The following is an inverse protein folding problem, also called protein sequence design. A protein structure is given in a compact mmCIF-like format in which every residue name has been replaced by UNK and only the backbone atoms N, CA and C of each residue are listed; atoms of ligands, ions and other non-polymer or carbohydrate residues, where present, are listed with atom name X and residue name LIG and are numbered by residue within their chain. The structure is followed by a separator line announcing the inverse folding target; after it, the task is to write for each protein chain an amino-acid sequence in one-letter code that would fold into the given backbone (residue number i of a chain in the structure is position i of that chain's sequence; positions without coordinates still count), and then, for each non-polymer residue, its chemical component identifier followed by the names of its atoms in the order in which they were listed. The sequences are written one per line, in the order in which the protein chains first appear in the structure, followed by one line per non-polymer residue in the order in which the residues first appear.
data_IF_866619452032
#
_entry.id   IF_866619452032
#
_cell.length_a   1.000
_cell.length_b   1.000
_cell.length_c   1.000
_cell.angle_alpha   90.00
_cell.angle_beta   90.00
_cell.angle_gamma   90.00
#
_symmetry.space_group_name_H-M   'P 1'
#
loop_
_entity.id
_entity.type
_entity.pdbx_description
1 polymer ?
#
# COMPACT_ATOMS: atom_id res chain seq x y z
N UNK A 1 -30.41 20.29 7.44
CA UNK A 1 -29.10 20.58 7.82
C UNK A 1 -27.83 20.32 7.36
N UNK A 2 -27.26 20.30 6.23
CA UNK A 2 -26.57 19.98 4.90
C UNK A 2 -25.25 19.30 6.19
N UNK A 3 -25.53 17.53 5.65
CA UNK A 3 -23.94 17.39 6.37
C UNK A 3 -22.61 17.70 6.58
N UNK A 4 -22.21 18.70 5.20
CA UNK A 4 -21.41 19.24 4.93
C UNK A 4 -21.26 20.82 6.14
N UNK A 5 -22.54 21.64 6.67
CA UNK A 5 -22.37 21.81 7.41
C UNK A 5 -22.13 21.63 8.62
N UNK A 6 -22.26 20.24 9.31
CA UNK A 6 -22.33 19.75 10.56
C UNK A 6 -21.02 19.60 10.78
N UNK A 7 -20.15 19.04 9.56
CA UNK A 7 -19.26 18.21 9.28
C UNK A 7 -18.27 19.90 9.75
N UNK A 8 -18.10 21.06 8.95
CA UNK A 8 -17.70 21.99 9.01
C UNK A 8 -17.13 22.74 10.06
N UNK A 9 -18.15 22.65 11.17
CA UNK A 9 -17.74 22.90 12.74
C UNK A 9 -17.95 22.02 13.29
N UNK A 10 -17.08 20.63 13.18
CA UNK A 10 -16.64 19.98 14.10
C UNK A 10 -15.39 19.64 14.49
N UNK A 11 -15.35 19.01 15.90
CA UNK A 11 -13.85 19.94 16.87
C UNK A 11 -12.68 18.70 16.04
N UNK A 12 -12.10 18.93 15.34
CA UNK A 12 -11.40 17.68 14.70
C UNK A 12 -10.03 17.55 15.57
N UNK A 13 -9.67 18.55 16.42
CA UNK A 13 -8.14 18.89 16.82
C UNK A 13 -8.75 17.32 18.12
N UNK A 14 -9.84 17.94 18.95
CA UNK A 14 -10.09 17.07 20.17
C UNK A 14 -10.29 15.73 19.63
N UNK A 15 -10.34 14.77 18.14
CA UNK A 15 -10.85 13.49 17.89
C UNK A 15 -8.46 12.60 17.85
N UNK A 16 -8.07 13.51 17.74
CA UNK A 16 -6.43 13.26 17.19
C UNK A 16 -6.10 12.11 17.92
N UNK A 17 -6.69 11.95 19.17
CA UNK A 17 -6.12 10.83 20.27
C UNK A 17 -6.58 9.79 19.98
N UNK A 18 -8.13 9.80 19.52
CA UNK A 18 -8.80 8.16 18.93
C UNK A 18 -8.16 7.97 17.73
N UNK A 19 -7.98 8.82 17.19
CA UNK A 19 -7.82 8.68 15.57
C UNK A 19 -6.29 8.00 15.48
N UNK A 20 -5.50 8.47 16.28
CA UNK A 20 -3.97 8.11 16.53
C UNK A 20 -3.96 6.44 17.51
N UNK A 21 -4.65 6.50 18.28
CA UNK A 21 -5.02 4.89 18.93
C UNK A 21 -5.61 3.98 18.16
N UNK A 22 -6.45 4.24 16.73
CA UNK A 22 -6.99 3.47 15.98
C UNK A 22 -5.89 2.98 14.62
N UNK A 23 -4.78 4.27 14.46
CA UNK A 23 -3.86 3.66 13.67
C UNK A 23 -2.56 3.07 13.70
N UNK A 24 -2.58 3.26 15.19
CA UNK A 24 -1.57 2.27 15.95
C UNK A 24 -1.70 1.18 16.43
N UNK A 25 -3.10 0.77 16.43
CA UNK A 25 -3.61 -0.83 16.26
C UNK A 25 -3.23 -1.07 15.18
N UNK A 26 -3.70 -0.40 14.29
CA UNK A 26 -3.73 -1.03 12.61
C UNK A 26 -2.02 -1.66 12.70
N UNK A 27 -1.05 -0.76 12.67
CA UNK A 27 0.72 -0.64 12.50
C UNK A 27 0.94 -1.94 13.49
N UNK A 28 0.41 -1.88 14.91
CA UNK A 28 0.47 -2.90 15.45
C UNK A 28 0.04 -4.38 14.64
N UNK A 29 -0.74 -4.86 14.79
CA UNK A 29 -1.10 -5.78 13.60
C UNK A 29 -0.61 -5.85 12.93
N UNK A 30 -0.50 -5.18 12.20
CA UNK A 30 0.79 -5.37 10.43
C UNK A 30 1.96 -5.90 11.31
N UNK A 31 2.59 -5.48 11.99
CA UNK A 31 3.81 -5.56 12.36
C UNK A 31 3.46 -7.44 13.18
N UNK A 32 3.25 -7.24 13.82
CA UNK A 32 2.40 -8.89 14.60
C UNK A 32 2.26 -9.66 13.07
N UNK A 33 1.38 -9.32 11.94
CA UNK A 33 1.50 -9.94 11.35
C UNK A 33 2.85 -10.81 10.54
N UNK A 34 3.57 -9.04 10.11
CA UNK A 34 5.26 -9.59 9.35
C UNK A 34 5.95 -10.23 10.18
N UNK A 35 5.99 -10.32 11.86
CA UNK A 35 6.54 -11.19 12.24
C UNK A 35 5.86 -12.85 12.26
N UNK A 36 4.74 -12.90 12.35
CA UNK A 36 3.99 -14.71 12.33
C UNK A 36 3.94 -14.84 11.45
N UNK A 37 4.06 -14.34 9.98
CA UNK A 37 3.43 -15.14 8.63
C UNK A 37 4.68 -14.48 7.82
N UNK A 38 5.82 -13.58 8.16
CA UNK A 38 6.83 -12.88 6.82
C UNK A 38 5.90 -11.81 6.24
N UNK A 39 6.31 -11.07 5.47
CA UNK A 39 5.60 -10.56 4.27
C UNK A 39 5.96 -11.05 3.18
N UNK A 40 5.10 -10.68 1.97
CA UNK A 40 4.84 -11.84 1.14
C UNK A 40 5.80 -11.07 -0.07
N UNK A 41 7.16 -11.11 -0.10
CA UNK A 41 8.15 -10.91 -1.09
C UNK A 41 7.77 -11.33 -2.39
N UNK A 42 7.42 -10.87 -3.16
CA UNK A 42 7.58 -10.90 -4.76
C UNK A 42 8.92 -11.68 -5.08
N UNK A 43 9.20 -12.57 -6.33
CA UNK A 43 10.70 -12.66 -6.74
C UNK A 43 11.68 -11.72 -6.67
N UNK A 44 11.19 -10.51 -7.33
CA UNK A 44 11.81 -9.62 -7.92
C UNK A 44 12.80 -9.16 -6.77
N UNK A 45 12.24 -9.55 -5.61
CA UNK A 45 13.04 -8.68 -4.44
C UNK A 45 13.92 -10.00 -3.78
N UNK A 46 13.30 -11.06 -4.13
CA UNK A 46 13.76 -12.68 -3.02
C UNK A 46 14.92 -13.53 -4.37
N UNK A 47 14.78 -13.28 -5.33
CA UNK A 47 14.83 -14.24 -6.33
C UNK A 47 14.49 -15.28 -6.61
N UNK A 48 13.51 -16.01 -8.07
CA UNK A 48 12.86 -17.20 -7.75
C UNK A 48 12.37 -17.56 -8.76
N UNK A 49 11.55 -18.61 -9.18
CA UNK A 49 10.79 -18.35 -10.06
C UNK A 49 8.56 -18.09 -9.38
N UNK A 50 8.52 -17.58 -10.45
CA UNK A 50 6.76 -17.23 -10.20
C UNK A 50 6.31 -17.96 -10.94
N UNK A 51 5.13 -19.01 -10.94
CA UNK A 51 3.87 -19.73 -11.79
C UNK A 51 2.95 -19.22 -11.62
N UNK A 52 2.88 -18.44 -12.70
CA UNK A 52 1.16 -17.88 -12.84
C UNK A 52 0.17 -18.75 -14.05
N UNK A 53 -1.08 -19.41 -13.38
CA UNK A 53 -1.92 -20.67 -13.86
C UNK A 53 -3.08 -19.50 -14.01
N UNK A 54 -3.76 -19.30 -15.32
CA UNK A 54 -4.89 -18.83 -15.38
C UNK A 54 -5.95 -20.10 -15.83
N UNK A 55 -6.78 -20.33 -15.08
CA UNK A 55 -7.58 -21.42 -15.44
C UNK A 55 -9.01 -21.28 -15.31
N UNK A 56 -9.59 -21.02 -16.92
CA UNK A 56 -10.92 -20.31 -16.82
C UNK A 56 -11.32 -21.61 -16.84
N UNK A 57 -12.70 -21.90 -16.37
CA UNK A 57 -13.83 -22.89 -16.44
C UNK A 57 -13.11 -23.79 -15.48
N UNK A 58 -12.58 -24.11 -14.59
CA UNK A 58 -12.25 -25.39 -13.63
C UNK A 58 -13.72 -25.40 -12.77
N UNK A 59 -14.21 -26.32 -11.95
CA UNK A 59 -15.53 -26.69 -11.17
C UNK A 59 -15.07 -26.69 -10.04
N UNK A 60 -13.73 -27.08 -9.92
CA UNK A 60 -13.22 -27.27 -8.15
C UNK A 60 -12.10 -26.45 -8.04
N UNK A 61 -11.73 -25.30 -6.98
CA UNK A 61 -10.84 -24.51 -7.30
C UNK A 61 -9.54 -25.53 -6.17
N UNK A 62 -10.41 -25.82 -5.05
CA UNK A 62 -9.36 -26.60 -4.22
C UNK A 62 -8.58 -27.49 -4.68
N UNK A 63 -9.03 -28.41 -5.54
CA UNK A 63 -8.76 -29.81 -6.09
C UNK A 63 -7.72 -28.83 -6.90
N UNK A 64 -7.73 -28.23 -7.91
CA UNK A 64 -7.18 -27.53 -8.62
C UNK A 64 -5.89 -27.31 -8.19
N UNK A 65 -6.10 -26.23 -6.97
CA UNK A 65 -4.53 -26.00 -6.26
C UNK A 65 -4.24 -26.86 -5.99
N UNK A 66 -4.56 -28.10 -5.06
CA UNK A 66 -4.31 -29.37 -4.35
C UNK A 66 -3.58 -29.89 -5.76
N UNK A 67 -4.00 -30.13 -7.21
CA UNK A 67 -3.04 -30.96 -7.77
C UNK A 67 -2.00 -30.25 -8.24
N UNK A 68 -1.84 -28.61 -8.70
CA UNK A 68 -0.59 -27.86 -8.57
C UNK A 68 0.29 -28.39 -7.64
N UNK A 69 0.16 -27.96 -6.73
CA UNK A 69 0.83 -28.32 -5.74
C UNK A 69 2.15 -29.60 -5.95
N UNK A 70 0.53 -30.43 -5.77
CA UNK A 70 1.42 -31.76 -5.64
C UNK A 70 2.20 -32.37 -6.88
N UNK A 71 1.90 -31.85 -8.20
CA UNK A 71 2.64 -31.95 -9.36
C UNK A 71 4.31 -30.89 -8.83
N UNK A 72 4.43 -29.67 -8.25
CA UNK A 72 5.07 -28.73 -8.17
C UNK A 72 6.30 -29.70 -7.00
N UNK A 73 5.35 -30.31 -6.12
CA UNK A 73 6.23 -30.99 -5.14
C UNK A 73 6.40 -32.60 -5.69
N UNK A 74 6.50 -32.54 -6.68
CA UNK A 74 6.98 -33.82 -7.70
C UNK A 74 5.86 -35.16 -8.26
N UNK A 75 4.49 -35.26 -7.21
CA UNK A 75 4.01 -36.08 -8.19
C UNK A 75 2.84 -35.74 -9.20
N UNK A 76 4.20 -36.06 -10.44
CA UNK A 76 3.56 -35.53 -11.73
C UNK A 76 2.81 -36.38 -12.34
N UNK A 77 2.97 -37.92 -11.73
CA UNK A 77 2.02 -38.77 -12.54
C UNK A 77 2.94 -40.07 -13.45
N UNK A 78 2.27 -40.89 -13.52
CA UNK A 78 2.73 -42.30 -14.63
C UNK A 78 2.12 -41.85 -15.82
N UNK A 79 3.63 -42.01 -17.03
CA UNK A 79 2.85 -42.07 -18.31
C UNK A 79 2.31 -43.43 -18.77
N UNK A 80 2.16 -43.50 -19.99
CA UNK A 80 1.36 -44.68 -20.36
C UNK A 80 2.12 -45.80 -20.65
N UNK A 81 3.21 -45.47 -20.68
CA UNK A 81 4.14 -46.57 -20.48
C UNK A 81 4.61 -46.92 -19.26
N UNK A 82 4.53 -46.54 -18.07
CA UNK A 82 4.24 -46.90 -16.62
C UNK A 82 5.54 -46.28 -16.12
N UNK A 83 5.85 -45.57 -16.65
CA UNK A 83 7.29 -44.42 -16.52
C UNK A 83 7.02 -43.76 -15.63
N UNK A 84 7.79 -42.95 -14.58
CA UNK A 84 7.29 -42.09 -14.34
C UNK A 84 7.59 -40.58 -15.00
N UNK A 85 6.34 -39.51 -14.72
CA UNK A 85 6.67 -38.81 -15.39
C UNK A 85 7.94 -37.31 -15.01
N UNK A 86 8.60 -37.56 -14.08
CA UNK A 86 9.19 -37.25 -13.20
C UNK A 86 10.50 -37.70 -12.66
N UNK A 87 11.28 -38.19 -13.92
CA UNK A 87 12.65 -39.04 -13.87
C UNK A 87 13.67 -38.89 -13.11
N UNK A 88 13.62 -37.38 -13.24
CA UNK A 88 14.58 -36.58 -12.37
C UNK A 88 14.41 -36.55 -10.40
N UNK A 89 12.89 -36.82 -10.05
CA UNK A 89 12.79 -36.62 -8.92
C UNK A 89 12.81 -34.99 -8.58
N UNK A 90 12.40 -34.40 -9.32
CA UNK A 90 12.22 -32.94 -9.17
C UNK A 90 11.17 -32.26 -8.24
N UNK A 91 11.29 -31.69 -7.36
CA UNK A 91 10.85 -31.40 -5.77
C UNK A 91 10.85 -30.04 -5.72
N UNK A 92 10.11 -29.47 -5.93
CA UNK A 92 10.11 -27.78 -5.89
C UNK A 92 9.65 -27.29 -4.24
N UNK A 93 10.44 -26.16 -3.72
CA UNK A 93 10.23 -25.54 -2.76
C UNK A 93 9.25 -24.69 -2.47
N UNK A 94 8.00 -24.83 -2.05
CA UNK A 94 6.77 -23.90 -2.47
C UNK A 94 6.84 -22.87 -1.19
N UNK A 95 6.72 -21.32 -1.55
CA UNK A 95 7.06 -20.48 -0.85
C UNK A 95 5.54 -20.06 -0.32
N UNK A 96 5.05 -19.87 -1.31
CA UNK A 96 3.60 -19.06 -1.27
C UNK A 96 2.71 -19.03 -2.63
N UNK A 97 1.14 -20.06 -2.59
CA UNK A 97 0.21 -19.75 -3.11
C UNK A 97 -0.67 -18.71 -3.06
N UNK A 98 -0.77 -17.95 -3.89
CA UNK A 98 -2.03 -17.10 -4.14
C UNK A 98 -3.34 -17.57 -5.42
N UNK A 99 -4.79 -17.53 -4.69
CA UNK A 99 -5.45 -17.96 -5.69
C UNK A 99 -6.39 -16.43 -5.81
N UNK A 100 -6.85 -16.18 -6.86
CA UNK A 100 -7.57 -14.67 -7.30
C UNK A 100 -8.39 -15.00 -8.48
N UNK A 101 -9.34 -15.43 -7.84
CA UNK A 101 -10.83 -15.82 -8.95
C UNK A 101 -10.15 -17.27 -9.43
N UNK A 102 -9.80 -17.59 -11.29
CA UNK A 102 -9.00 -18.41 -11.77
C UNK A 102 -7.55 -18.64 -12.00
N UNK A 103 -7.16 -17.37 -11.59
CA UNK A 103 -5.27 -17.02 -11.43
C UNK A 103 -4.98 -17.88 -10.52
N UNK A 104 -3.78 -18.97 -10.88
CA UNK A 104 -3.51 -19.26 -9.79
C UNK A 104 -2.06 -19.24 -9.68
N UNK A 105 -1.11 -18.66 -8.50
CA UNK A 105 0.00 -17.73 -8.74
C UNK A 105 1.07 -18.44 -7.54
N UNK A 106 1.59 -19.16 -7.96
CA UNK A 106 2.62 -19.65 -6.91
C UNK A 106 4.08 -19.37 -6.99
N UNK A 107 4.59 -19.10 -6.08
CA UNK A 107 6.31 -18.57 -5.99
C UNK A 107 6.87 -19.66 -5.63
N UNK A 108 7.93 -20.54 -5.83
CA UNK A 108 9.14 -21.06 -5.77
C UNK A 108 10.09 -20.71 -5.12
N UNK A 109 10.61 -21.53 -4.16
CA UNK A 109 11.88 -21.36 -3.38
C UNK A 109 13.23 -21.07 -3.92
N UNK A 110 14.21 -20.88 -3.29
CA UNK A 110 15.24 -20.63 -4.05
C UNK A 110 15.70 -22.02 -4.11
N UNK A 111 15.34 -23.42 -3.48
CA UNK A 111 16.20 -24.30 -3.47
C UNK A 111 15.39 -25.57 -4.26
N UNK A 112 15.29 -26.55 -4.69
CA UNK A 112 14.56 -27.87 -5.25
C UNK A 112 15.21 -28.68 -4.80
N UNK A 113 15.09 -30.16 -4.73
CA UNK A 113 15.29 -31.44 -4.83
C UNK A 113 15.45 -32.08 -6.08
N UNK A 114 16.78 -32.08 -7.01
CA UNK A 114 17.18 -33.14 -8.04
C UNK A 114 17.27 -33.93 -7.49
N UNK A 115 17.06 -35.56 -8.04
CA UNK A 115 18.15 -37.18 -7.75
C UNK A 115 18.21 -37.16 -6.07
N UNK A 116 17.61 -36.85 -5.63
CA UNK A 116 17.69 -36.74 -3.91
C UNK A 116 18.89 -35.81 -3.30
N UNK A 117 19.07 -34.86 -4.04
CA UNK A 117 20.32 -33.88 -3.49
C UNK A 117 19.18 -32.26 -3.79
N UNK A 118 19.81 -31.71 -2.56
CA UNK A 118 19.29 -30.22 -2.79
C UNK A 118 20.21 -29.24 -3.66
N UNK A 119 19.64 -28.77 -4.46
CA UNK A 119 19.86 -27.55 -5.45
C UNK A 119 19.72 -26.67 -4.92
N UNK A 120 20.84 -25.56 -5.10
CA UNK A 120 20.32 -24.09 -5.18
C UNK A 120 19.91 -23.59 -6.79
N UNK A 121 18.78 -23.00 -6.74
CA UNK A 121 18.40 -22.73 -8.33
C UNK A 121 19.07 -21.52 -8.75
N UNK A 122 19.09 -20.65 -7.84
CA UNK A 122 19.46 -19.45 -8.59
C UNK A 122 21.19 -19.10 -8.56
N UNK A 123 22.14 -20.17 -7.61
CA UNK A 123 23.69 -20.07 -7.84
C UNK A 123 24.30 -21.59 -8.89
N UNK A 124 23.51 -21.89 -8.75
CA UNK A 124 23.85 -23.13 -9.39
C UNK A 124 23.72 -23.27 -11.12
N UNK A 125 24.40 -23.42 -11.79
CA UNK A 125 24.06 -23.50 -13.38
C UNK A 125 24.25 -24.87 -13.97
N UNK A 126 23.73 -24.68 -15.08
CA UNK A 126 23.22 -25.65 -16.22
C UNK A 126 23.13 -25.18 -17.13
N UNK A 127 23.43 -26.74 -17.95
CA UNK A 127 23.80 -26.33 -19.98
C UNK A 127 22.12 -26.69 -20.05
N UNK A 128 21.22 -25.77 -20.89
CA UNK A 128 20.15 -26.45 -21.06
C UNK A 128 19.29 -25.53 -22.77
N UNK A 129 18.66 -26.02 -23.48
CA UNK A 129 18.39 -25.72 -24.84
C UNK A 129 17.00 -24.86 -24.57
N UNK A 130 17.74 -23.17 -25.35
CA UNK A 130 16.46 -22.24 -25.57
C UNK A 130 16.65 -22.30 -27.07
N UNK A 131 15.73 -22.39 -27.59
CA UNK A 131 15.52 -22.65 -28.86
C UNK A 131 16.36 -23.70 -29.47
N UNK A 132 16.76 -22.98 -30.71
CA UNK A 132 17.67 -24.10 -31.69
C UNK A 132 19.12 -24.38 -30.42
N UNK A 133 19.24 -23.13 -30.03
CA UNK A 133 20.46 -22.75 -28.99
C UNK A 133 20.49 -23.62 -27.56
N UNK A 134 21.98 -24.32 -27.49
CA UNK A 134 22.68 -24.63 -26.52
C UNK A 134 23.15 -23.40 -25.13
N UNK A 135 22.75 -23.41 -23.97
CA UNK A 135 23.11 -22.16 -23.34
C UNK A 135 23.50 -22.48 -22.27
N UNK A 136 24.11 -22.15 -21.29
CA UNK A 136 24.13 -22.37 -19.68
C UNK A 136 24.20 -20.79 -19.32
N UNK A 137 22.93 -21.29 -18.00
CA UNK A 137 22.31 -20.40 -17.01
C UNK A 137 22.23 -21.16 -16.34
N UNK A 138 21.10 -20.23 -15.23
CA UNK A 138 20.87 -21.09 -14.06
C UNK A 138 19.86 -22.11 -13.63
N UNK A 139 19.88 -22.97 -13.20
CA UNK A 139 18.94 -23.97 -12.89
C UNK A 139 17.78 -23.36 -12.65
N UNK A 140 17.12 -22.20 -12.37
CA UNK A 140 16.49 -21.88 -12.19
C UNK A 140 15.28 -21.13 -13.21
N UNK A 141 16.16 -21.00 -14.18
CA UNK A 141 16.45 -20.37 -15.95
C UNK A 141 15.72 -21.69 -16.82
N UNK A 142 16.25 -22.49 -16.53
CA UNK A 142 15.72 -24.37 -16.93
C UNK A 142 14.45 -24.48 -16.40
N UNK A 143 14.66 -24.57 -15.26
CA UNK A 143 12.98 -24.71 -14.28
C UNK A 143 11.88 -24.56 -15.04
N UNK A 144 12.29 -22.99 -15.16
CA UNK A 144 11.10 -22.19 -15.50
C UNK A 144 10.57 -22.64 -16.68
N UNK A 145 11.55 -22.54 -17.67
CA UNK A 145 11.30 -22.82 -19.06
C UNK A 145 10.19 -24.17 -19.27
N UNK A 146 11.25 -25.18 -18.20
CA UNK A 146 10.21 -27.05 -18.08
C UNK A 146 9.13 -26.91 -17.51
N UNK A 147 8.59 -25.77 -16.25
CA UNK A 147 7.35 -25.48 -15.70
C UNK A 147 6.50 -25.23 -16.88
N UNK A 148 6.87 -24.61 -17.65
CA UNK A 148 5.79 -23.92 -18.51
C UNK A 148 5.35 -24.89 -19.46
N UNK A 149 6.50 -25.80 -19.96
CA UNK A 149 5.91 -26.61 -21.14
C UNK A 149 5.02 -28.22 -20.20
N UNK A 150 5.56 -28.26 -19.25
CA UNK A 150 5.23 -29.92 -18.84
C UNK A 150 3.80 -29.27 -17.78
N UNK A 151 3.85 -28.44 -17.26
CA UNK A 151 2.61 -28.39 -16.16
C UNK A 151 1.48 -27.67 -17.24
N UNK A 152 1.83 -27.15 -18.41
CA UNK A 152 1.01 -26.64 -19.46
C UNK A 152 0.20 -28.11 -19.74
N UNK A 153 0.94 -28.93 -20.28
CA UNK A 153 0.91 -30.27 -21.07
C UNK A 153 -0.41 -30.94 -20.03
N UNK A 154 -0.01 -30.98 -18.56
CA UNK A 154 -0.36 -31.31 -17.56
C UNK A 154 -1.81 -31.77 -17.23
N UNK A 155 -2.09 -29.79 -17.51
CA UNK A 155 -3.06 -29.83 -17.10
C UNK A 155 -4.20 -29.49 -17.60
N UNK A 156 -3.62 -29.18 -19.19
CA UNK A 156 -4.99 -29.58 -19.96
C UNK A 156 -4.93 -30.85 -20.85
N UNK A 157 -4.18 -31.89 -20.39
CA UNK A 157 -4.74 -33.46 -20.27
C UNK A 157 -5.83 -33.32 -19.20
N UNK A 158 -4.73 -32.72 -18.29
CA UNK A 158 -6.31 -33.35 -16.99
C UNK A 158 -7.50 -32.65 -16.73
N UNK A 159 -7.19 -31.52 -17.35
CA UNK A 159 -8.27 -30.58 -16.89
C UNK A 159 -9.53 -30.54 -17.96
N UNK A 160 -9.32 -30.97 -19.02
CA UNK A 160 -9.42 -30.66 -20.62
C UNK A 160 -10.10 -28.95 -20.52
N UNK A 161 -9.15 -27.92 -20.30
CA UNK A 161 -9.66 -26.81 -20.06
C UNK A 161 -8.67 -25.46 -20.65
N UNK A 162 -8.93 -24.67 -20.99
CA UNK A 162 -8.30 -23.50 -21.04
C UNK A 162 -7.42 -23.23 -20.09
N UNK A 163 -6.27 -23.82 -20.15
CA UNK A 163 -5.59 -23.57 -19.23
C UNK A 163 -4.23 -22.74 -19.86
N UNK A 164 -3.37 -21.60 -19.26
CA UNK A 164 -2.68 -20.62 -19.67
C UNK A 164 -1.96 -20.75 -18.22
N UNK A 165 -0.22 -21.34 -18.64
CA UNK A 165 0.70 -21.67 -17.32
C UNK A 165 1.70 -20.22 -18.15
N UNK A 166 2.18 -19.68 -17.10
CA UNK A 166 3.25 -18.99 -17.48
C UNK A 166 4.19 -18.67 -16.69
N UNK A 167 5.50 -18.58 -16.56
CA UNK A 167 5.96 -18.73 -15.50
C UNK A 167 7.59 -18.03 -15.91
N UNK A 168 7.85 -16.81 -14.65
CA UNK A 168 8.81 -15.78 -14.66
C UNK A 168 9.93 -16.60 -13.70
N UNK A 169 11.06 -16.01 -13.73
CA UNK A 169 12.55 -16.60 -13.51
C UNK A 169 13.12 -14.91 -13.10
N UNK A 170 13.82 -14.61 -12.22
CA UNK A 170 14.21 -13.40 -11.16
C UNK A 170 15.79 -13.88 -10.51
N UNK A 171 16.33 -14.11 -11.25
CA UNK A 171 18.53 -14.12 -10.92
C UNK A 171 18.44 -13.58 -9.70
N UNK A 172 19.44 -14.33 -8.76
CA UNK A 172 19.84 -13.29 -7.76
C UNK A 172 20.25 -11.77 -7.47
N UNK A 173 21.27 -11.81 -8.47
CA UNK A 173 21.72 -10.61 -8.66
C UNK A 173 20.92 -9.55 -9.66
N UNK A 174 19.88 -9.92 -9.79
CA UNK A 174 18.90 -9.14 -10.46
C UNK A 174 17.76 -8.94 -9.11
N UNK A 175 17.89 -9.29 -8.74
CA UNK A 175 17.36 -9.25 -7.13
C UNK A 175 17.58 -8.37 -6.53
N UNK A 176 18.88 -8.46 -5.81
CA UNK A 176 19.84 -7.62 -5.19
C UNK A 176 19.79 -6.02 -6.32
N UNK A 177 19.94 -6.29 -6.91
CA UNK A 177 20.40 -4.54 -8.14
C UNK A 177 18.68 -4.16 -8.08
N UNK A 178 17.56 -4.77 -8.06
CA UNK A 178 15.84 -4.36 -7.99
C UNK A 178 15.99 -3.51 -6.39
N UNK A 179 16.14 -4.15 -5.74
CA UNK A 179 15.92 -4.20 -4.58
C UNK A 179 16.75 -2.75 -4.05
N UNK A 180 18.28 -2.88 -4.67
CA UNK A 180 18.93 -1.76 -4.16
C UNK A 180 18.22 -0.61 -4.70
N UNK A 181 17.99 -0.68 -6.16
CA UNK A 181 16.84 0.51 -6.87
C UNK A 181 16.07 0.93 -6.32
N UNK A 182 15.23 -0.01 -6.12
CA UNK A 182 13.84 0.59 -5.05
C UNK A 182 14.05 1.36 -3.85
N UNK A 183 15.09 0.89 -2.89
CA UNK A 183 15.91 1.55 -1.99
C UNK A 183 15.80 3.24 -2.22
N UNK A 184 16.71 3.35 -3.18
CA UNK A 184 17.46 4.22 -3.77
C UNK A 184 16.03 5.27 -4.10
N UNK A 185 15.10 4.88 -5.06
CA UNK A 185 14.38 5.60 -5.75
C UNK A 185 13.34 6.27 -4.35
N UNK A 186 12.86 5.32 -3.56
CA UNK A 186 11.97 6.27 -2.33
C UNK A 186 13.00 7.17 -1.69
N UNK A 187 14.10 6.74 -0.88
CA UNK A 187 14.98 7.66 -1.07
C UNK A 187 15.14 9.43 -1.59
N UNK A 188 15.23 9.32 -2.74
CA UNK A 188 15.42 10.42 -3.69
C UNK A 188 13.93 10.58 -3.12
N UNK A 189 12.61 10.39 -3.26
CA UNK A 189 11.50 10.70 -3.45
C UNK A 189 11.18 11.39 -1.99
N UNK A 190 11.48 10.78 -1.22
CA UNK A 190 11.62 11.37 0.51
C UNK A 190 12.44 12.77 0.37
N UNK A 191 13.54 12.68 -0.27
CA UNK A 191 14.86 14.00 0.06
C UNK A 191 14.03 15.09 -0.83
N UNK A 192 13.24 14.98 -2.67
CA UNK A 192 12.57 15.69 -3.35
C UNK A 192 12.08 16.33 -2.08
N UNK A 193 10.49 15.74 -1.63
CA UNK A 193 9.90 16.11 -0.81
C UNK A 193 10.13 16.56 0.44
N UNK A 194 11.18 16.44 1.10
CA UNK A 194 11.64 17.14 2.35
C UNK A 194 11.94 18.43 1.98
N UNK A 195 12.88 18.76 0.63
CA UNK A 195 13.30 19.90 0.08
C UNK A 195 12.65 20.68 -0.14
N UNK A 196 11.16 20.20 -0.97
CA UNK A 196 9.91 21.21 -1.15
C UNK A 196 9.39 21.49 0.07
N UNK A 197 9.13 20.85 1.04
CA UNK A 197 8.31 21.27 2.22
C UNK A 197 9.16 22.09 3.11
N UNK A 198 10.54 21.87 3.12
CA UNK A 198 11.41 23.17 3.76
C UNK A 198 11.35 24.69 3.18
N UNK A 199 11.01 24.29 1.97
CA UNK A 199 11.29 25.66 0.93
C UNK A 199 9.68 26.33 1.74
N UNK A 200 8.47 25.50 1.20
CA UNK A 200 7.30 26.09 1.20
C UNK A 200 6.06 26.09 2.73
N UNK A 201 6.95 25.39 3.83
CA UNK A 201 6.66 25.63 5.21
C UNK A 201 7.63 25.83 6.18
N UNK A 202 6.59 26.75 7.15
CA UNK A 202 7.08 27.04 8.54
C UNK A 202 7.83 25.18 8.94
N UNK A 203 8.99 25.44 9.95
CA UNK A 203 9.60 24.11 10.68
C UNK A 203 8.81 23.28 11.37
N UNK A 204 7.79 23.67 11.87
CA UNK A 204 6.64 22.47 12.66
C UNK A 204 5.62 22.14 11.48
N UNK A 205 4.94 23.41 10.66
CA UNK A 205 3.99 22.40 9.56
C UNK A 205 5.00 21.54 8.62
N UNK A 206 5.87 21.37 8.78
CA UNK A 206 6.62 20.71 7.65
C UNK A 206 7.00 19.17 8.54
N UNK A 207 7.22 19.89 9.85
CA UNK A 207 7.72 18.28 10.98
C UNK A 207 6.19 17.33 10.97
N UNK A 208 5.06 18.35 10.85
CA UNK A 208 3.81 17.84 11.14
C UNK A 208 3.49 16.84 9.87
N UNK A 209 3.88 17.15 8.70
CA UNK A 209 3.57 16.74 7.46
C UNK A 209 4.16 15.33 7.09
N UNK A 210 5.81 15.74 7.57
CA UNK A 210 6.43 14.46 7.33
C UNK A 210 6.13 13.39 8.13
N UNK A 211 5.83 13.33 9.49
CA UNK A 211 5.54 12.43 10.45
C UNK A 211 4.21 11.94 10.08
N UNK A 212 2.58 12.69 9.35
CA UNK A 212 1.81 12.12 8.53
C UNK A 212 2.20 11.00 7.55
N UNK A 213 2.95 11.80 6.71
CA UNK A 213 3.46 11.12 5.74
C UNK A 213 4.19 9.65 5.89
N UNK A 214 4.75 9.72 7.44
CA UNK A 214 5.30 8.34 7.72
C UNK A 214 4.06 7.38 7.90
N UNK A 215 3.51 8.13 8.57
CA UNK A 215 1.92 7.36 9.21
C UNK A 215 1.71 6.37 7.97
N UNK A 216 1.50 7.34 7.02
CA UNK A 216 0.31 6.53 5.72
C UNK A 216 0.98 5.60 4.77
N UNK A 217 2.77 5.97 5.14
CA UNK A 217 3.75 4.52 4.54
C UNK A 217 3.29 3.41 5.78
N UNK A 218 3.41 3.74 7.07
CA UNK A 218 3.31 2.39 7.86
C UNK A 218 1.49 2.00 7.92
N UNK A 219 1.01 2.58 7.75
CA UNK A 219 -0.17 2.04 7.52
C UNK A 219 -0.58 1.17 5.98
N UNK A 220 -0.15 1.68 4.93
CA UNK A 220 0.05 0.98 4.11
C UNK A 220 0.77 -0.35 4.21
N UNK A 221 1.96 -0.40 4.46
CA UNK A 221 2.84 -1.50 4.74
C UNK A 221 2.24 -2.49 5.86
N UNK A 222 1.34 -2.03 6.92
CA UNK A 222 0.74 -2.94 7.99
C UNK A 222 -0.77 -3.58 7.54
N UNK A 223 -1.23 -2.94 5.88
CA UNK A 223 -2.47 -3.72 6.01
C UNK A 223 -1.86 -4.39 4.78
N UNK A 224 -1.04 -4.20 3.90
CA UNK A 224 -0.21 -5.00 2.68
C UNK A 224 -0.28 -6.23 3.73
N UNK A 225 0.67 -6.26 4.61
CA UNK A 225 1.20 -7.74 5.68
C UNK A 225 -0.32 -8.47 6.09
N UNK A 226 -1.55 -7.49 6.53
CA UNK A 226 -2.61 -7.95 7.18
C UNK A 226 -3.22 -8.84 6.20
N UNK A 227 -3.52 -8.22 4.88
CA UNK A 227 -3.80 -8.81 3.81
C UNK A 227 -3.34 -10.17 3.15
N UNK A 228 -1.87 -10.37 3.04
CA UNK A 228 -0.88 -10.64 2.65
C UNK A 228 -0.31 -10.37 0.98
N UNK A 229 -0.77 -9.08 0.43
CA UNK A 229 -0.62 -8.97 -0.67
C UNK A 229 1.25 -8.68 -1.14
N UNK A 230 1.23 -9.50 -2.51
CA UNK A 230 2.42 -9.24 -2.75
C UNK A 230 3.05 -8.37 -2.67
N UNK A 231 4.57 -7.81 -2.28
CA UNK A 231 5.21 -6.97 -1.93
C UNK A 231 5.95 -7.11 -3.15
N UNK A 232 6.51 -6.40 -4.46
CA UNK A 232 6.61 -7.04 -5.63
C UNK A 232 7.59 -4.74 -6.10
N UNK A 233 7.71 -4.88 -7.02
CA UNK A 233 8.53 -3.71 -7.59
C UNK A 233 7.46 -2.83 -7.53
N UNK A 234 5.98 -3.03 -8.33
CA UNK A 234 4.79 -2.28 -8.48
C UNK A 234 4.22 -1.63 -6.90
N UNK A 235 4.91 -2.17 -6.01
CA UNK A 235 4.10 -1.75 -4.77
C UNK A 235 5.26 -0.51 -4.37
N UNK A 236 6.59 -0.72 -5.09
CA UNK A 236 7.28 0.51 -4.37
C UNK A 236 7.15 1.72 -5.41
N UNK A 237 6.42 1.67 -6.25
CA UNK A 237 5.51 2.70 -7.43
C UNK A 237 4.65 2.99 -6.53
N UNK A 238 3.76 2.26 -5.77
CA UNK A 238 2.47 2.57 -5.47
C UNK A 238 3.09 3.64 -3.86
N UNK A 239 4.18 3.27 -3.19
CA UNK A 239 4.67 3.91 -1.75
C UNK A 239 5.03 5.60 -2.38
N UNK A 240 5.23 5.47 -3.50
CA UNK A 240 5.77 6.72 -4.56
C UNK A 240 4.54 7.73 -4.57
N UNK A 241 3.74 6.75 -5.16
CA UNK A 241 2.50 7.39 -5.57
C UNK A 241 1.41 8.15 -4.62
N UNK A 242 1.77 7.20 -3.37
CA UNK A 242 0.73 7.76 -1.98
C UNK A 242 1.84 8.85 -1.07
N UNK A 243 2.90 9.30 -1.51
CA UNK A 243 3.34 10.17 -0.91
C UNK A 243 3.45 11.44 -1.51
N UNK A 244 3.15 11.63 -2.65
CA UNK A 244 2.93 12.37 -3.45
C UNK A 244 1.62 12.90 -3.64
N UNK A 245 0.55 11.65 -3.28
CA UNK A 245 -0.83 11.79 -3.10
C UNK A 245 -1.49 12.90 -1.93
N UNK A 246 -0.82 12.01 -0.95
CA UNK A 246 -0.92 12.92 0.36
C UNK A 246 -0.19 13.65 0.50
N UNK A 247 0.89 14.26 0.36
CA UNK A 247 1.45 15.56 0.42
C UNK A 247 0.40 16.15 0.00
N UNK A 248 -0.18 16.21 -1.23
CA UNK A 248 -0.99 17.21 -1.71
C UNK A 248 -2.40 17.73 -0.85
N UNK A 249 -3.10 16.78 0.37
CA UNK A 249 -4.25 16.86 1.00
C UNK A 249 -3.53 17.96 1.90
N UNK A 250 -2.43 17.42 2.74
CA UNK A 250 -1.74 17.65 3.46
C UNK A 250 -1.47 19.52 3.12
N UNK A 251 -0.90 19.51 2.28
CA UNK A 251 -0.33 21.17 1.79
C UNK A 251 -1.43 21.99 1.87
N UNK A 252 -2.82 22.18 1.47
CA UNK A 252 -3.99 22.28 1.40
C UNK A 252 -4.55 22.52 2.62
N UNK A 253 -4.15 21.81 3.83
CA UNK A 253 -4.78 22.05 5.16
C UNK A 253 -3.79 23.35 5.76
N UNK A 254 -2.81 23.11 5.35
CA UNK A 254 -0.93 23.55 5.74
C UNK A 254 -1.45 25.21 5.25
N UNK A 255 -1.95 25.49 4.16
CA UNK A 255 -2.09 26.38 3.68
C UNK A 255 -2.97 27.55 4.20
N UNK A 256 -4.10 26.46 4.25
CA UNK A 256 -5.62 27.48 4.97
C UNK A 256 -5.19 27.90 6.14
N UNK A 257 -4.17 27.29 6.95
CA UNK A 257 -3.78 27.72 8.11
C UNK A 257 -2.75 28.95 8.18
N UNK A 258 -2.03 28.50 7.53
CA UNK A 258 -1.52 29.86 7.29
C UNK A 258 -2.46 31.18 6.58
N UNK A 259 -3.24 31.16 5.73
CA UNK A 259 -4.15 31.69 5.28
C UNK A 259 -4.56 32.83 6.21
N UNK A 260 -5.25 31.86 6.97
CA UNK A 260 -5.82 32.33 8.19
C UNK A 260 -5.09 33.02 9.14
N UNK A 261 -3.82 32.15 9.64
CA UNK A 261 -3.05 33.24 10.61
C UNK A 261 -2.85 34.98 10.55
N UNK A 262 -2.44 34.77 8.95
CA UNK A 262 -2.29 36.21 8.49
C UNK A 262 -3.21 37.15 8.77
N UNK A 263 -4.32 36.58 8.51
CA UNK A 263 -6.08 37.52 9.07
C UNK A 263 -5.89 38.46 9.80
N UNK A 264 -6.11 39.54 10.13
CA UNK A 264 -5.83 40.63 11.69
C UNK A 264 -6.43 40.07 12.37
N UNK A 265 -8.32 39.54 12.08
CA UNK A 265 -8.92 39.00 12.60
C UNK A 265 -8.71 37.67 13.88
N UNK A 266 -7.68 37.11 13.00
CA UNK A 266 -7.26 35.70 13.79
C UNK A 266 -5.76 36.08 15.24
N UNK A 267 -5.82 37.31 15.54
CA UNK A 267 -4.55 37.06 16.16
C UNK A 267 -4.32 36.66 17.53
N UNK A 268 -5.67 36.67 17.78
CA UNK A 268 -6.41 36.30 19.09
C UNK A 268 -7.03 34.97 19.31
N UNK A 269 -6.88 34.35 17.55
CA UNK A 269 -7.70 32.72 18.25
C UNK A 269 -7.02 32.15 18.33
N UNK A 270 -7.39 31.50 18.79
CA UNK A 270 -6.01 30.12 19.39
C UNK A 270 -5.50 29.04 17.96
N UNK A 271 -4.75 28.76 18.13
CA UNK A 271 -4.04 27.46 17.44
C UNK A 271 -4.99 26.27 16.76
N UNK A 272 -5.64 25.86 17.95
CA UNK A 272 -6.75 24.98 17.98
C UNK A 272 -7.97 25.32 17.02
N UNK A 273 -8.51 26.37 17.24
CA UNK A 273 -9.56 27.04 16.43
C UNK A 273 -9.23 27.08 15.14
N UNK A 274 -7.68 27.88 14.24
CA UNK A 274 -7.59 28.10 13.42
C UNK A 274 -7.57 26.81 13.04
N UNK A 275 -6.73 25.43 13.45
CA UNK A 275 -6.99 24.22 12.71
C UNK A 275 -8.19 23.51 12.62
N UNK A 276 -9.00 23.54 13.23
CA UNK A 276 -10.62 23.21 13.21
C UNK A 276 -11.31 24.21 12.06
N UNK A 277 -11.09 25.36 12.07
CA UNK A 277 -11.62 26.24 11.05
C UNK A 277 -11.02 25.55 9.73
N UNK A 278 -9.76 25.58 9.36
CA UNK A 278 -8.91 25.26 8.34
C UNK A 278 -9.45 23.81 7.49
N UNK A 279 -9.47 23.10 8.57
CA UNK A 279 -9.94 21.68 8.30
C UNK A 279 -11.55 21.88 7.75
N UNK A 280 -12.07 22.28 8.45
CA UNK A 280 -13.62 22.60 7.90
C UNK A 280 -13.49 23.17 6.68
N UNK A 281 -12.75 24.19 5.97
CA UNK A 281 -12.94 25.03 4.71
C UNK A 281 -12.32 23.74 3.67
N UNK A 282 -11.35 23.29 3.84
CA UNK A 282 -10.90 21.98 2.93
C UNK A 282 -11.44 20.88 2.76
N UNK A 283 -12.04 20.25 3.97
CA UNK A 283 -12.66 18.93 4.17
C UNK A 283 -13.38 18.82 2.85
N UNK A 284 -14.67 19.45 2.11
CA UNK A 284 -15.29 19.17 1.42
C UNK A 284 -13.92 18.97 -0.34
N UNK A 285 -13.49 19.19 -0.59
CA UNK A 285 -11.85 19.41 -1.16
C UNK A 285 -11.50 18.12 -1.74
N UNK A 286 -11.43 17.81 -0.02
CA UNK A 286 -10.19 16.60 0.13
C UNK A 286 -10.97 15.40 0.16
N UNK A 287 -12.18 15.45 0.56
CA UNK A 287 -13.25 13.94 0.47
C UNK A 287 -13.42 14.11 -1.24
N UNK A 288 -13.72 14.74 -1.64
CA UNK A 288 -14.31 15.18 -3.18
C UNK A 288 -12.60 14.07 -3.99
N UNK A 289 -11.85 14.83 -3.68
CA UNK A 289 -10.58 14.95 -5.09
C UNK A 289 -10.15 12.87 -4.21
N UNK A 290 -9.94 12.76 -2.67
CA UNK A 290 -9.82 11.39 -2.82
C UNK A 290 -11.16 10.45 -3.39
N UNK A 291 -12.26 11.11 -3.04
CA UNK A 291 -13.58 9.64 -3.70
C UNK A 291 -13.11 9.82 -5.14
N UNK A 292 -12.69 10.58 -6.28
CA UNK A 292 -12.70 10.42 -6.99
C UNK A 292 -11.75 9.68 -7.58
N UNK A 293 -10.65 9.89 -6.96
CA UNK A 293 -9.45 9.12 -7.39
C UNK A 293 -9.20 7.56 -7.13
N UNK A 294 -10.51 7.14 -5.76
CA UNK A 294 -10.58 5.86 -4.81
C UNK A 294 -11.25 5.48 -5.97
N UNK A 295 -12.33 5.86 -6.69
CA UNK A 295 -13.47 5.15 -7.49
C UNK A 295 -12.15 4.70 -9.09
N UNK A 296 -11.26 5.58 -9.22
CA UNK A 296 -10.67 4.73 -10.60
C UNK A 296 -9.72 3.82 -9.79
N UNK A 297 -9.15 3.98 -9.09
CA UNK A 297 -8.48 2.71 -8.12
C UNK A 297 -9.12 1.58 -7.78
N UNK A 298 -10.28 1.78 -7.62
CA UNK A 298 -11.02 0.28 -7.13
C UNK A 298 -11.53 0.22 -8.17
N UNK A 299 -11.91 0.83 -9.84
CA UNK A 299 -12.31 0.01 -11.02
C UNK A 299 -10.88 -0.69 -10.97
N UNK A 300 -9.98 -0.33 -10.97
CA UNK A 300 -8.64 -1.04 -11.61
C UNK A 300 -8.35 -2.31 -10.44
N UNK A 301 -8.90 -1.85 -9.42
CA UNK A 301 -8.62 -3.52 -8.57
C UNK A 301 -9.64 -4.22 -8.54
N UNK A 302 -11.07 -4.27 -9.18
CA UNK A 302 -11.70 -4.77 -9.37
C UNK A 302 -11.94 -5.41 -11.40
N UNK A 303 -11.75 -4.76 -12.05
CA UNK A 303 -11.24 -5.06 -13.59
C UNK A 303 -9.89 -5.58 -13.82
N UNK A 304 -9.47 -4.75 -12.92
CA UNK A 304 -6.95 -5.32 -13.52
C UNK A 304 -7.06 -6.61 -13.22
N UNK A 305 -5.90 -6.87 -14.34
CA UNK A 305 -5.01 -8.04 -14.28
C UNK A 305 -4.44 -8.51 -12.59
N UNK A 306 -3.64 -9.15 -12.20
CA UNK A 306 -3.39 -9.77 -11.16
C UNK A 306 -2.56 -8.57 -11.29
N UNK A 307 -1.39 -8.46 -12.08
CA UNK A 307 -0.36 -7.31 -11.21
C UNK A 307 -0.96 -5.85 -11.15
N UNK A 308 -2.13 -5.44 -11.83
CA UNK A 308 -2.76 -4.30 -11.04
C UNK A 308 -3.46 -4.48 -10.32
N UNK A 309 -4.03 -5.69 -9.82
CA UNK A 309 -4.22 -5.46 -8.40
C UNK A 309 -3.66 -5.45 -7.43
N UNK A 310 -2.41 -6.14 -7.41
CA UNK A 310 -1.15 -5.55 -6.98
C UNK A 310 -0.63 -4.52 -6.25
N UNK A 311 -0.94 -3.81 -7.53
CA UNK A 311 -0.61 -1.99 -7.50
C UNK A 311 -1.25 -1.50 -6.53
N UNK A 312 -2.90 -1.82 -7.13
CA UNK A 312 -4.03 -0.76 -6.78
C UNK A 312 -4.55 -1.09 -5.00
N UNK A 313 -4.50 -2.30 -4.21
CA UNK A 313 -4.67 -2.48 -3.07
C UNK A 313 -3.92 -2.17 -2.45
N UNK A 314 -2.41 -1.68 -2.20
CA UNK A 314 -1.67 -0.80 -1.55
C UNK A 314 -2.06 0.90 -1.83
N UNK A 315 -2.50 1.19 -2.73
CA UNK A 315 -2.40 2.36 -3.52
C UNK A 315 -4.32 2.62 -2.46
N UNK A 316 -5.08 2.00 -2.62
CA UNK A 316 -6.54 2.21 -1.96
C UNK A 316 -6.30 2.73 -0.16
N UNK A 317 -5.32 1.70 0.36
CA UNK A 317 -5.07 1.75 1.57
C UNK A 317 -4.06 3.05 1.86
N UNK A 318 -3.22 3.49 0.99
CA UNK A 318 -2.75 4.08 1.11
C UNK A 318 -3.63 5.67 0.69
N UNK A 319 -4.17 5.77 0.22
CA UNK A 319 -5.40 6.77 -0.40
C UNK A 319 -6.57 7.11 1.26
N UNK A 320 -6.94 6.10 1.70
CA UNK A 320 -7.63 5.73 2.85
C UNK A 320 -6.90 6.78 3.99
N UNK A 321 -5.84 5.96 4.29
CA UNK A 321 -5.17 6.96 5.41
C UNK A 321 -4.49 8.20 5.00
N UNK A 322 -4.25 8.59 3.58
CA UNK A 322 -4.14 9.80 3.29
C UNK A 322 -4.91 10.69 3.57
N UNK A 323 -6.15 10.68 3.45
CA UNK A 323 -7.71 11.11 3.67
C UNK A 323 -7.61 11.88 4.64
N UNK A 324 -7.66 10.33 5.38
CA UNK A 324 -8.33 10.96 6.99
C UNK A 324 -6.88 11.25 7.75
N UNK A 325 -5.61 11.32 7.60
CA UNK A 325 -4.73 11.86 8.17
C UNK A 325 -4.32 13.15 8.21
N UNK A 326 -4.52 13.94 6.71
CA UNK A 326 -4.32 15.04 6.05
C UNK A 326 -5.71 16.06 7.53
N UNK A 327 -6.42 15.49 7.35
CA UNK A 327 -7.39 15.93 8.19
C UNK A 327 -8.22 15.67 9.78
N UNK A 328 -7.44 14.66 10.62
CA UNK A 328 -7.21 14.19 11.65
C UNK A 328 -5.43 13.80 12.47
N UNK A 329 -4.66 13.89 11.72
CA UNK A 329 -3.68 13.68 12.27
C UNK A 329 -2.66 14.95 11.91
N UNK A 330 -2.15 15.55 10.63
CA UNK A 330 -1.54 16.35 10.61
C UNK A 330 -1.89 17.66 11.04
N UNK A 331 -2.82 18.40 11.38
CA UNK A 331 -3.35 20.01 11.10
C UNK A 331 -2.97 19.67 13.10
N UNK A 332 -3.66 18.53 13.61
CA UNK A 332 -3.44 18.23 15.22
C UNK A 332 -2.24 18.19 15.41
N UNK A 333 -1.17 17.71 15.07
CA UNK A 333 0.03 16.95 15.25
C UNK A 333 0.66 18.67 15.32
N UNK A 334 0.59 19.12 14.06
CA UNK A 334 1.11 20.97 14.40
C UNK A 334 1.05 21.46 15.57
N UNK A 335 -0.62 21.70 15.66
CA UNK A 335 -1.34 22.22 17.02
C UNK A 335 -0.24 21.79 18.20
N UNK A 336 -0.26 20.48 18.47
CA UNK A 336 0.64 19.87 19.96
C UNK A 336 2.16 20.13 19.62
N UNK A 337 2.76 20.43 18.42
CA UNK A 337 4.43 20.76 18.66
C UNK A 337 4.15 22.05 18.29
N UNK A 338 3.53 23.17 17.85
CA UNK A 338 3.29 24.36 18.52
C UNK A 338 3.26 24.16 20.09
N UNK A 339 2.13 23.88 20.73
CA UNK A 339 2.40 23.95 21.95
C UNK A 339 3.51 23.34 22.84
N UNK A 340 4.29 22.37 22.67
CA UNK A 340 5.26 21.71 23.22
C UNK A 340 6.33 22.77 23.01
N UNK A 341 6.58 23.26 21.87
CA UNK A 341 7.71 24.07 21.45
C UNK A 341 7.42 26.28 21.93
N UNK A 342 6.51 25.59 22.87
CA UNK A 342 6.22 27.12 22.84
C UNK A 342 5.94 28.29 22.75
N UNK A 343 5.47 27.80 21.18
CA UNK A 343 4.93 28.68 19.87
C UNK A 343 3.45 29.01 21.05
N UNK A 344 3.69 29.98 21.59
CA UNK A 344 2.10 30.44 22.42
C UNK A 344 0.91 30.06 22.12
N UNK A 345 -0.31 29.29 22.26
CA UNK A 345 -1.76 29.55 22.50
C UNK A 345 -1.86 30.89 22.60
N UNK A 346 -2.03 31.70 21.91
CA UNK A 346 -3.66 32.66 21.55
C UNK A 346 -4.57 32.54 22.32
N UNK A 347 -4.92 33.63 23.79
CA UNK A 347 -5.97 33.48 24.31
C UNK A 347 -7.04 33.39 23.79
N UNK A 348 -8.49 32.43 24.05
CA UNK A 348 -9.36 32.52 23.01
C UNK A 348 -10.28 34.09 23.57
N UNK A 349 -10.57 34.70 22.24
CA UNK A 349 -11.78 35.93 22.08
C UNK A 349 -12.44 35.98 23.15
N UNK A 350 -12.71 36.44 24.52
CA UNK A 350 -13.83 36.56 24.73
C UNK A 350 -15.17 36.85 24.05
N UNK A 351 -15.60 35.71 23.55
CA UNK A 351 -17.17 36.58 23.06
C UNK A 351 -18.29 37.87 23.93
N UNK A 352 -17.74 38.79 23.81
CA UNK A 352 -18.60 40.45 24.29
C UNK A 352 -19.97 39.76 24.20
N UNK A 353 -20.64 39.05 25.30
CA UNK A 353 -21.89 38.87 25.29
C UNK A 353 -22.47 40.39 25.29
N UNK A 354 -23.07 40.69 23.52
CA UNK A 354 -24.29 41.62 23.05
C UNK A 354 -25.14 42.28 24.41
N UNK A 355 -24.16 43.19 24.97
CA UNK A 355 -25.34 43.88 25.91
C UNK A 355 -26.43 44.08 25.18
N UNK A 356 -27.80 43.51 26.04
CA UNK A 356 -28.96 43.97 25.58
C UNK A 356 -29.68 45.10 25.83
N UNK A 357 -29.10 46.07 25.14
CA UNK A 357 -29.77 47.61 25.04
C UNK A 357 -31.33 47.74 25.36
N UNK A 358 -32.01 47.47 26.61
CA UNK A 358 -33.05 47.79 26.74
C UNK A 358 -33.36 48.88 26.85
N UNK A 359 -33.37 50.09 25.60
CA UNK A 359 -33.74 51.64 25.58
C UNK A 359 -35.55 51.12 25.67
N UNK A 360 -35.75 51.51 27.34
CA UNK A 360 -37.17 52.09 27.78
C UNK A 360 -37.40 53.05 27.48
N UNK A 361 -38.40 53.38 26.77
CA UNK A 361 -38.96 54.99 26.18
C UNK A 361 -39.52 55.69 27.56
N UNK A 362 -38.35 56.98 27.66
CA UNK A 362 -38.73 57.69 28.38
C UNK A 362 -40.13 58.31 27.91
N UNK A 363 -40.78 58.75 28.59
CA UNK A 363 -42.41 58.77 28.38
C UNK A 363 -42.15 60.33 29.47
N UNK A 364 -42.43 61.47 27.88
CA UNK A 364 -42.64 63.08 28.43
C UNK A 364 -43.89 63.05 28.92
N UNK A 365 -43.91 63.41 30.37
CA UNK A 365 -44.86 64.37 30.92
C UNK A 365 -45.19 65.93 31.26
N UNK A 366 -45.54 66.52 30.76
CA UNK A 366 -46.25 67.90 30.19
C UNK A 366 -45.61 69.13 30.98
N UNK A 367 -45.42 70.02 30.82
CA UNK A 367 -46.60 71.36 31.49
C UNK A 367 -46.26 72.08 29.60
#
# INVERSE_FOLDING_TARGET
MNIFTKLKNAKYVQKFIITLSISLLIIIAGVVMTCVKGMNLGIEFTGGIKVSVEANDVTDKKEFENTLRKWLEGDRGVGETGESKNPDNKKFEIKNVTVNGDNYVVVLGTTMTENGKKVNMLTTKAKFKSGEKEITGYVAQRESQEINSELTTYLQEKYNAGVTVSSSFVGNESAKWVLKSAIIAVAVAIAVILVYIAIRFTLLSGLAAILALIHNVLIMFAMTSIFQISVNQTFIAAIVTIIGYSINSTIVVFDKIRELMKKPSYKEVTDVDIANEAIGATLKRTILTTFTTLVMIVLLAVFGTQAIKEFAYPIIFGLVAGAYSSILLAAPTWVYLRKLFKQADKKPVQKKKKAKNTDKPVVAENA
#
